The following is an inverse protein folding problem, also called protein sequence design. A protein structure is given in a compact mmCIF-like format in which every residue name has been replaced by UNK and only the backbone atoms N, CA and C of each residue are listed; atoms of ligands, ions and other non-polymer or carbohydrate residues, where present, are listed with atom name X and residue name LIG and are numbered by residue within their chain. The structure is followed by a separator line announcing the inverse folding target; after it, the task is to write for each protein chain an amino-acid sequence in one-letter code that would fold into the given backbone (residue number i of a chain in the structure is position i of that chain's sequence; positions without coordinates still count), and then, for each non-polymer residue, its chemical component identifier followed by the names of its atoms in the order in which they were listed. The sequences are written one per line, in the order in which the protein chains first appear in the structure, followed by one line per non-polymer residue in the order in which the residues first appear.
data_IF_407263590380
#
_entry.id   IF_407263590380
#
_cell.length_a   1.000
_cell.length_b   1.000
_cell.length_c   1.000
_cell.angle_alpha   90.00
_cell.angle_beta   90.00
_cell.angle_gamma   90.00
#
_symmetry.space_group_name_H-M   'P 1'
#
loop_
_entity.id
_entity.type
_entity.pdbx_description
1 polymer ?
#
# COMPACT_ATOMS: atom_id res chain seq x y z
N UNK A 1 3.73 10.39 -4.92
CA UNK A 1 4.97 9.11 -5.35
C UNK A 1 6.14 9.23 -4.43
N UNK A 2 6.98 9.99 -4.43
CA UNK A 2 8.34 10.06 -3.08
C UNK A 2 7.64 10.09 -1.77
N UNK A 3 6.58 10.99 -1.70
CA UNK A 3 6.00 10.89 -0.82
C UNK A 3 5.78 9.69 0.21
N UNK A 4 4.95 9.02 -0.78
CA UNK A 4 3.83 7.63 -0.43
C UNK A 4 4.94 6.94 -0.10
N UNK A 5 6.16 6.46 -1.20
CA UNK A 5 7.56 5.56 -0.94
C UNK A 5 7.78 5.94 0.45
N UNK A 6 8.36 7.31 0.75
CA UNK A 6 8.61 7.44 2.13
C UNK A 6 8.13 6.96 3.24
N UNK A 7 6.71 7.35 3.25
CA UNK A 7 5.80 6.89 4.30
C UNK A 7 5.62 5.53 4.49
N UNK A 8 5.66 4.57 3.33
CA UNK A 8 5.76 3.53 3.49
C UNK A 8 6.87 2.61 3.80
N UNK A 9 8.07 3.59 4.13
CA UNK A 9 9.20 2.67 4.38
C UNK A 9 9.33 3.58 6.22
N UNK A 10 8.65 4.47 6.49
CA UNK A 10 9.07 4.92 7.61
C UNK A 10 7.76 4.16 8.71
N UNK A 11 7.06 3.69 7.91
CA UNK A 11 6.03 2.22 8.52
C UNK A 11 6.47 1.03 9.10
N UNK A 12 7.55 0.84 7.86
CA UNK A 12 8.11 -0.32 8.15
C UNK A 12 9.44 -0.22 9.20
N UNK A 13 9.80 1.11 8.94
CA UNK A 13 10.88 1.33 10.12
C UNK A 13 9.77 1.40 11.83
N UNK A 14 9.11 2.06 11.70
CA UNK A 14 8.16 1.73 12.98
C UNK A 14 7.91 0.59 13.42
N UNK A 15 7.31 -0.11 12.40
CA UNK A 15 7.15 -1.71 12.58
C UNK A 15 8.18 -2.65 13.27
N UNK A 16 9.49 -2.26 12.75
CA UNK A 16 11.18 -3.17 13.03
C UNK A 16 10.48 -3.12 14.47
N UNK A 17 10.58 -2.04 15.21
CA UNK A 17 11.09 -1.69 16.61
C UNK A 17 9.81 -1.50 17.29
N UNK A 18 8.31 -2.13 17.12
CA UNK A 18 7.40 -2.33 17.75
C UNK A 18 7.70 -3.25 18.60
N UNK A 19 7.01 -3.36 19.80
CA UNK A 19 6.91 -4.66 20.56
C UNK A 19 5.47 -5.38 19.90
N UNK A 20 5.08 -5.55 18.54
CA UNK A 20 3.88 -6.37 18.68
C UNK A 20 4.12 -8.19 18.27
N UNK A 21 3.33 -9.01 18.22
CA UNK A 21 3.39 -10.15 18.24
C UNK A 21 4.86 -10.41 17.33
N UNK A 22 5.09 -11.26 17.01
CA UNK A 22 5.87 -11.52 16.08
C UNK A 22 5.66 -11.92 14.67
N UNK A 23 4.36 -12.39 14.54
CA UNK A 23 3.13 -12.86 13.25
C UNK A 23 2.36 -11.37 12.63
N UNK A 24 2.52 -11.12 13.73
CA UNK A 24 1.62 -9.92 13.05
C UNK A 24 2.26 -8.61 12.23
N UNK A 25 3.36 -8.50 13.47
CA UNK A 25 5.02 -7.67 12.55
C UNK A 25 4.97 -8.45 11.10
N UNK A 26 5.35 -9.68 11.12
CA UNK A 26 5.79 -10.22 9.92
C UNK A 26 4.61 -10.14 8.97
N UNK A 27 3.37 -10.27 9.06
CA UNK A 27 2.18 -10.21 8.13
C UNK A 27 2.07 -8.86 7.91
N UNK A 28 2.35 -7.45 8.81
CA UNK A 28 2.26 -6.01 8.47
C UNK A 28 3.70 -5.83 7.25
N UNK A 29 4.78 -6.21 7.71
CA UNK A 29 5.74 -6.42 6.96
C UNK A 29 5.21 -6.18 5.56
N UNK A 30 5.06 -7.93 5.68
CA UNK A 30 4.53 -8.61 4.12
C UNK A 30 3.85 -7.71 2.85
N UNK A 31 2.85 -7.22 3.84
CA UNK A 31 1.66 -6.05 3.11
C UNK A 31 2.22 -4.44 2.67
N UNK A 32 2.91 -4.38 3.63
CA UNK A 32 3.81 -2.88 3.31
C UNK A 32 5.14 -3.02 2.03
N UNK A 33 5.52 -3.75 2.26
CA UNK A 33 6.10 -4.69 1.15
C UNK A 33 5.59 -4.48 0.10
N UNK A 34 4.89 -5.36 0.14
CA UNK A 34 3.36 -5.16 -1.17
C UNK A 34 3.17 -4.13 -1.90
N UNK A 35 2.85 -3.32 -1.20
CA UNK A 35 2.42 -1.92 -1.59
C UNK A 35 3.36 -1.12 -1.93
N UNK A 36 4.42 -1.02 -1.88
CA UNK A 36 5.84 -0.62 -1.69
C UNK A 36 6.00 -1.25 -2.78
N UNK A 37 6.01 -2.32 -3.53
CA UNK A 37 6.86 -3.17 -4.86
C UNK A 37 5.56 -2.56 -5.86
N UNK A 38 4.17 -2.30 -5.62
CA UNK A 38 3.25 -2.12 -6.68
C UNK A 38 3.24 -0.72 -6.60
N UNK A 39 3.72 0.33 -5.89
CA UNK A 39 3.72 1.60 -6.40
C UNK A 39 5.37 2.58 -7.15
N UNK A 40 6.45 0.99 -6.75
CA UNK A 40 7.66 1.28 -7.93
C UNK A 40 6.90 0.76 -9.18
N UNK A 41 6.70 -0.43 -9.31
CA UNK A 41 5.99 -0.77 -10.97
C UNK A 41 5.48 -0.10 -11.24
N UNK A 42 4.44 0.48 -10.40
CA UNK A 42 3.31 2.01 -11.51
C UNK A 42 4.22 3.05 -12.03
N UNK A 43 5.73 3.48 -11.06
CA UNK A 43 6.49 4.04 -11.87
C UNK A 43 7.32 3.59 -12.84
N UNK A 44 7.25 2.27 -13.10
CA UNK A 44 8.18 1.59 -14.20
C UNK A 44 7.27 1.01 -15.10
N UNK A 45 6.00 0.88 -15.52
CA UNK A 45 4.99 0.58 -16.10
C UNK A 45 4.28 1.66 -16.90
N UNK A 46 3.81 2.73 -16.34
CA UNK A 46 3.09 3.58 -16.59
C UNK A 46 3.29 5.22 -16.27
N UNK A 47 3.77 5.86 -17.16
CA UNK A 47 3.40 7.04 -17.86
C UNK A 47 1.80 7.46 -17.73
N UNK A 48 1.14 6.29 -17.47
CA UNK A 48 -0.38 6.16 -16.96
C UNK A 48 -1.29 7.39 -15.74
N UNK A 49 -1.73 8.82 -16.31
CA UNK A 49 -2.42 9.21 -15.59
C UNK A 49 -3.54 8.42 -14.74
N UNK A 50 -3.60 8.27 -13.57
CA UNK A 50 -4.59 7.63 -12.46
C UNK A 50 -4.58 6.93 -10.97
N UNK A 51 -3.10 6.93 -10.71
CA UNK A 51 -3.10 6.18 -9.55
C UNK A 51 -2.90 6.99 -8.26
N UNK A 52 -3.63 8.04 -8.32
CA UNK A 52 -3.58 8.99 -7.04
C UNK A 52 -4.55 8.15 -6.30
N UNK A 53 -3.99 7.14 -5.38
CA UNK A 53 -4.28 6.75 -4.24
C UNK A 53 -3.84 8.19 -3.39
N UNK A 54 -4.61 8.57 -2.34
CA UNK A 54 -4.99 10.06 -2.21
C UNK A 54 -3.31 9.82 -1.03
N UNK A 55 -3.41 11.29 -1.25
CA UNK A 55 -2.13 11.51 -0.08
C UNK A 55 -2.38 11.01 0.83
N UNK A 56 -3.80 11.25 0.92
CA UNK A 56 -4.87 11.83 2.90
C UNK A 56 -4.48 9.79 3.02
N UNK A 57 -4.95 8.82 2.29
CA UNK A 57 -5.04 6.83 2.60
C UNK A 57 -3.36 6.79 3.62
N UNK A 58 -2.40 7.29 2.35
CA UNK A 58 -1.18 7.06 2.99
C UNK A 58 -0.89 7.73 4.70
N UNK A 59 -1.26 9.07 4.82
CA UNK A 59 -1.01 9.92 6.05
C UNK A 59 -1.90 8.77 7.10
N UNK A 60 -2.93 8.13 6.97
CA UNK A 60 -3.96 7.80 7.73
C UNK A 60 -3.49 6.32 8.14
N UNK A 61 -2.58 5.48 7.61
CA UNK A 61 -2.11 4.41 7.04
C UNK A 61 -0.89 4.96 8.31
N UNK A 62 0.12 5.77 8.07
CA UNK A 62 1.15 6.04 8.82
C UNK A 62 0.74 6.05 10.57
N UNK A 63 -0.61 7.32 10.65
CA UNK A 63 -0.85 7.42 11.78
C UNK A 63 -1.16 6.00 12.46
N UNK A 64 -1.75 5.19 12.14
CA UNK A 64 -2.67 3.63 12.32
C UNK A 64 -1.34 2.57 12.74
N UNK A 65 -0.06 3.00 12.40
CA UNK A 65 0.57 2.12 12.37
C UNK A 65 1.60 3.04 13.56
N UNK A 66 1.57 4.29 13.70
CA UNK A 66 1.93 4.67 14.99
C UNK A 66 1.13 4.24 16.24
N UNK A 67 0.16 4.01 16.35
CA UNK A 67 -0.66 4.21 17.19
C UNK A 67 -0.78 2.59 17.69
N UNK A 68 -0.45 2.20 16.56
CA UNK A 68 0.27 0.34 17.12
C UNK A 68 0.94 -0.21 17.82
N UNK A 69 1.89 1.01 17.20
CA UNK A 69 3.55 0.55 17.45
C UNK A 69 3.66 1.34 18.67
N UNK A 70 2.62 2.15 19.24
CA UNK A 70 3.15 2.75 20.73
C UNK A 70 3.36 1.92 21.91
N UNK A 71 3.45 1.78 22.73
CA UNK A 71 3.80 0.91 23.93
C UNK A 71 2.41 0.47 24.91
N UNK A 72 1.60 0.67 24.15
CA UNK A 72 0.23 0.04 24.75
C UNK A 72 -0.47 0.59 23.48
N UNK A 73 -0.42 -0.67 22.76
CA UNK A 73 -1.34 -0.86 21.87
C UNK A 73 -2.80 -1.37 22.13
N UNK A 74 -4.29 -1.00 21.69
CA UNK A 74 -5.45 -1.36 22.07
C UNK A 74 -5.42 -2.90 21.15
N UNK A 75 -5.84 -3.88 21.80
CA UNK A 75 -6.11 -4.94 21.57
C UNK A 75 -7.16 -5.40 20.71
N UNK A 76 -6.47 -5.60 18.99
CA UNK A 76 -7.62 -5.81 17.93
C UNK A 76 -7.56 -5.11 17.11
N UNK A 77 -6.67 -3.46 17.35
CA UNK A 77 -6.46 -2.61 16.08
C UNK A 77 -5.57 -3.24 15.34
N UNK A 78 -4.57 -4.49 15.43
CA UNK A 78 -3.61 -4.82 13.95
C UNK A 78 -4.64 -5.41 13.63
N UNK A 79 -6.00 -6.08 13.82
CA UNK A 79 -6.18 -6.68 12.31
C UNK A 79 -6.98 -5.98 11.21
N UNK A 80 -7.66 -4.72 12.17
CA UNK A 80 -8.06 -4.13 11.54
C UNK A 80 -6.73 -2.99 10.48
N UNK A 81 -6.09 -2.92 10.65
CA UNK A 81 -4.39 -2.55 9.89
C UNK A 81 -4.46 -3.83 9.18
N UNK A 82 -4.40 -4.65 9.62
CA UNK A 82 -3.89 -5.31 8.20
C UNK A 82 -5.03 -5.14 7.20
N UNK A 83 -6.43 -5.92 7.64
CA UNK A 83 -7.46 -5.57 6.25
C UNK A 83 -7.04 -4.22 5.58
N UNK A 84 -6.81 -3.23 6.14
CA UNK A 84 -7.16 -1.68 5.60
C UNK A 84 -5.43 -2.10 4.29
N UNK A 85 -4.81 -2.29 5.25
CA UNK A 85 -3.71 -2.41 3.92
C UNK A 85 -3.99 -3.36 3.15
N UNK A 86 -4.67 -4.88 3.39
CA UNK A 86 -4.91 -5.56 1.82
C UNK A 86 -6.01 -4.80 1.29
N UNK A 87 -6.78 -4.11 1.22
CA UNK A 87 -7.64 -3.20 0.73
C UNK A 87 -7.12 -2.52 -0.31
N UNK A 88 -5.81 -1.92 0.68
CA UNK A 88 -5.07 -0.43 -0.28
C UNK A 88 -4.38 -1.03 -1.43
N UNK A 89 -3.89 -2.83 -1.13
CA UNK A 89 -2.56 -3.34 -1.59
C UNK A 89 -3.76 -3.99 -3.47
N UNK A 90 -5.28 -4.48 -2.92
CA UNK A 90 -5.82 -4.72 -3.39
C UNK A 90 -6.49 -4.12 -4.70
N UNK A 91 -6.87 -2.46 -4.36
CA UNK A 91 -6.84 -1.24 -5.43
C UNK A 91 -5.82 -1.06 -6.18
N UNK A 92 -4.49 -0.88 -4.94
CA UNK A 92 -3.48 -0.82 -6.23
C UNK A 92 -3.14 -1.84 -7.50
N UNK A 93 -3.61 -3.04 -7.03
CA UNK A 93 -3.55 -4.14 -8.12
C UNK A 93 -4.38 -4.12 -8.74
N UNK A 94 -5.52 -3.71 -8.50
CA UNK A 94 -6.39 -3.76 -9.81
C UNK A 94 -6.86 -2.67 -10.99
N UNK A 95 -5.93 -1.57 -10.39
CA UNK A 95 -5.31 -0.41 -11.04
C UNK A 95 -4.63 -0.95 -12.44
N UNK A 96 -3.51 -2.15 -12.17
CA UNK A 96 -2.64 -2.86 -13.06
C UNK A 96 -3.34 -3.57 -13.57
N UNK A 97 -4.25 -4.61 -13.31
CA UNK A 97 -5.10 -5.75 -13.81
C UNK A 97 -6.44 -5.14 -14.75
N UNK A 98 -6.45 -3.76 -14.60
CA UNK A 98 -7.79 -3.13 -15.55
C UNK A 98 -6.98 -3.50 -17.22
N UNK A 99 -7.89 -4.84 -17.73
CA UNK A 99 -7.79 -4.76 -19.23
C UNK A 99 -8.07 -4.10 -20.00
N UNK A 100 -7.16 -3.69 -20.60
CA UNK A 100 -7.03 -2.28 -22.03
C UNK A 100 -8.74 -2.57 -22.87
N UNK A 101 -9.86 -2.44 -21.92
CA UNK A 101 -11.40 -2.68 -22.83
C UNK A 101 -11.60 -1.06 -23.15
N UNK A 102 -10.82 -0.80 -23.96
CA UNK A 102 -10.88 0.77 -24.79
C UNK A 102 -10.16 -0.14 -26.42
N UNK A 103 -11.10 0.55 -27.57
CA UNK A 103 -10.93 0.03 -28.79
C UNK A 103 -9.98 0.65 -29.65
N UNK A 104 -8.45 0.55 -28.93
CA UNK A 104 -7.41 1.13 -29.35
C UNK A 104 -6.84 0.10 -30.60
N UNK A 105 -7.06 -0.94 -31.03
CA UNK A 105 -6.72 -2.15 -31.85
C UNK A 105 -7.19 -1.86 -33.21
N UNK A 106 -8.62 -1.33 -33.47
CA UNK A 106 -9.42 -1.28 -34.04
C UNK A 106 -8.90 -0.52 -35.26
N UNK A 107 -8.10 0.93 -35.09
CA UNK A 107 -7.77 1.86 -35.64
C UNK A 107 -6.44 1.37 -36.57
N UNK A 108 -6.03 0.16 -36.53
CA UNK A 108 -4.75 0.00 -37.34
C UNK A 108 -4.90 -1.22 -38.26
N UNK A 109 -6.08 -1.71 -38.76
CA UNK A 109 -6.06 -2.60 -39.73
C UNK A 109 -7.24 -1.94 -40.82
N UNK A 110 -7.03 -1.87 -41.94
CA UNK A 110 -7.63 -1.46 -43.34
C UNK A 110 -8.95 -1.55 -43.32
#
# INVERSE_FOLDING_TARGET
MLKQYRILTDCLYLLKNSHLPVMDKLRLEVQLIQAKRLLLNDEVGNKVEGVASSESEFGDLYRRIQEICAPQPELGQTANLLQQLTDMTEQLKGHLDMPLSGPAWAAFHH
#
